data_IF_387246925925
#
_entry.id   IF_387246925925
#
_cell.length_a   1.000
_cell.length_b   1.000
_cell.length_c   1.000
_cell.angle_alpha   90.00
_cell.angle_beta   90.00
_cell.angle_gamma   90.00
#
_symmetry.space_group_name_H-M   'P 1'
#
loop_
_entity.id
_entity.type
_entity.pdbx_description
1 polymer ?
#
# COMPACT_ATOMS: atom_id res chain seq x y z
N UNK A 1 9.53 -14.31 26.33
CA UNK A 1 9.23 -13.52 25.09
C UNK A 1 10.46 -12.33 25.57
N UNK A 2 11.81 -12.54 24.41
CA UNK A 2 12.71 -11.73 24.52
C UNK A 2 12.97 -10.40 23.56
N UNK A 3 12.20 -9.71 24.21
CA UNK A 3 12.04 -8.12 23.40
C UNK A 3 13.49 -7.14 23.76
N UNK A 4 14.05 -6.77 23.20
CA UNK A 4 15.33 -6.80 23.65
C UNK A 4 15.31 -5.07 23.71
N UNK A 5 15.92 -4.05 24.11
CA UNK A 5 16.02 -3.01 24.90
C UNK A 5 16.08 -1.90 23.50
N UNK A 6 16.03 -2.45 21.96
CA UNK A 6 16.03 -1.44 20.99
C UNK A 6 15.08 -1.45 20.45
N UNK A 7 14.07 -2.61 21.18
CA UNK A 7 12.72 -2.44 20.55
C UNK A 7 11.80 -1.61 20.52
N UNK A 8 11.92 -0.67 22.46
CA UNK A 8 11.61 0.29 22.78
C UNK A 8 11.78 1.42 21.94
N UNK A 9 13.17 1.77 22.28
CA UNK A 9 13.58 2.69 21.27
C UNK A 9 13.51 3.34 19.65
N UNK A 10 13.64 1.92 18.75
CA UNK A 10 12.37 1.74 17.75
C UNK A 10 11.36 2.45 17.11
N UNK A 11 10.67 1.59 18.39
CA UNK A 11 9.31 2.29 18.59
C UNK A 11 9.16 3.70 18.93
N UNK A 12 10.05 4.24 19.60
CA UNK A 12 9.53 5.87 20.05
C UNK A 12 9.73 6.29 19.02
N UNK A 13 11.03 6.06 17.93
CA UNK A 13 11.53 7.04 16.77
C UNK A 13 10.52 6.73 15.54
N UNK A 14 10.07 5.82 15.53
CA UNK A 14 9.01 5.38 14.50
C UNK A 14 7.72 5.99 15.10
N UNK A 15 7.48 6.13 16.16
CA UNK A 15 6.13 6.80 16.47
C UNK A 15 6.51 8.40 16.58
N UNK A 16 7.65 8.75 16.39
CA UNK A 16 7.79 10.62 16.54
C UNK A 16 8.06 10.91 15.30
N UNK A 17 8.72 10.07 14.14
CA UNK A 17 8.67 10.50 13.05
C UNK A 17 7.01 10.27 12.18
N UNK A 18 6.32 9.73 12.70
CA UNK A 18 4.66 9.48 12.19
C UNK A 18 3.99 10.59 12.76
N UNK A 19 4.59 11.07 13.90
CA UNK A 19 3.92 12.54 14.26
C UNK A 19 4.26 13.45 13.48
N UNK A 20 5.42 13.55 13.37
CA UNK A 20 6.10 14.66 13.00
C UNK A 20 6.10 14.98 11.64
N UNK A 21 6.09 14.06 10.66
CA UNK A 21 5.30 13.94 9.18
C UNK A 21 3.71 14.27 8.93
N UNK A 22 3.09 13.80 10.34
CA UNK A 22 1.56 14.35 9.70
C UNK A 22 1.63 15.28 10.55
N UNK A 23 2.24 16.21 11.50
CA UNK A 23 2.25 17.03 11.31
C UNK A 23 2.42 18.33 10.67
N UNK A 24 3.40 18.07 9.86
CA UNK A 24 3.86 18.79 8.46
C UNK A 24 3.12 18.47 7.30
N UNK A 25 2.20 17.58 7.08
CA UNK A 25 1.28 17.32 6.27
C UNK A 25 0.45 18.44 6.26
N UNK A 26 -0.14 18.46 7.70
CA UNK A 26 -1.35 19.03 8.11
C UNK A 26 -0.81 20.76 7.99
N UNK A 27 0.45 21.12 8.38
CA UNK A 27 1.09 22.70 7.96
C UNK A 27 1.05 22.83 6.56
N UNK A 28 1.32 21.78 5.47
CA UNK A 28 1.27 21.97 4.22
C UNK A 28 -0.21 22.28 3.70
N UNK A 29 -0.79 21.00 4.25
CA UNK A 29 -2.16 21.36 3.43
C UNK A 29 -3.05 23.17 3.67
N UNK A 30 -2.90 23.14 4.96
CA UNK A 30 -3.06 24.81 5.18
C UNK A 30 -2.69 25.57 5.02
N UNK A 31 -1.42 25.72 5.07
CA UNK A 31 -0.77 26.55 4.40
C UNK A 31 -0.82 27.00 2.94
N UNK A 32 -1.01 25.70 2.19
CA UNK A 32 -0.79 25.93 0.34
C UNK A 32 -2.35 25.97 0.09
N UNK A 33 -3.59 25.93 1.40
CA UNK A 33 -4.72 26.47 1.20
C UNK A 33 -4.62 27.93 1.41
N UNK A 34 -3.84 28.52 2.58
CA UNK A 34 -3.60 30.10 2.72
C UNK A 34 -3.05 30.66 1.68
N UNK A 35 -1.70 30.21 1.58
CA UNK A 35 -0.69 30.87 0.83
C UNK A 35 -1.59 30.83 -0.83
N UNK A 36 -2.42 30.18 -1.00
CA UNK A 36 -2.81 29.99 -2.34
C UNK A 36 -2.01 28.91 -3.46
N UNK A 37 -1.00 28.01 -3.19
CA UNK A 37 -0.24 27.53 -3.47
C UNK A 37 -0.85 26.08 -4.27
N UNK A 38 -1.03 25.91 -4.70
CA UNK A 38 -1.65 24.07 -5.39
C UNK A 38 -0.50 23.16 -5.40
N UNK A 39 0.38 23.28 -5.77
CA UNK A 39 2.09 22.68 -5.68
C UNK A 39 2.19 22.15 -3.88
N UNK A 40 2.26 23.04 -2.89
CA UNK A 40 2.10 23.13 -1.78
C UNK A 40 0.84 22.29 -1.24
N UNK A 41 -0.20 22.03 -1.37
CA UNK A 41 -1.53 21.42 -1.26
C UNK A 41 -1.28 20.16 -1.49
N UNK A 42 -0.81 20.07 -2.95
CA UNK A 42 -0.59 18.70 -3.59
C UNK A 42 0.32 17.64 -2.81
N UNK A 43 1.36 18.67 -2.74
CA UNK A 43 2.26 17.85 -2.16
C UNK A 43 2.27 17.01 -0.43
N UNK A 44 1.60 18.22 0.50
CA UNK A 44 0.71 17.74 1.71
C UNK A 44 -0.35 16.41 1.28
N UNK A 45 -0.95 16.49 0.93
CA UNK A 45 -2.07 15.44 0.80
C UNK A 45 -1.52 13.74 -0.27
N UNK A 46 -0.05 14.21 -1.04
CA UNK A 46 0.42 13.31 -1.37
C UNK A 46 1.47 12.46 0.18
N UNK A 47 1.69 13.51 0.89
CA UNK A 47 2.28 13.28 2.23
C UNK A 47 1.31 12.33 3.16
N UNK A 48 -0.47 12.49 2.88
CA UNK A 48 -1.33 12.47 3.71
C UNK A 48 -1.81 10.59 3.72
N UNK A 49 -1.16 10.26 2.43
CA UNK A 49 -1.43 9.22 1.67
C UNK A 49 -0.86 7.99 2.45
N UNK A 50 0.49 8.30 3.05
CA UNK A 50 1.17 7.02 3.99
C UNK A 50 0.80 7.56 5.04
N UNK A 51 0.44 8.60 6.14
CA UNK A 51 -0.04 8.54 7.19
C UNK A 51 -1.47 7.58 7.42
N UNK A 52 -2.35 8.20 6.65
CA UNK A 52 -3.94 7.59 6.40
C UNK A 52 -3.66 5.95 6.13
N UNK A 53 -3.01 5.93 5.35
CA UNK A 53 -2.34 4.21 5.00
C UNK A 53 -2.24 3.23 6.55
N UNK A 54 -1.13 4.08 7.37
CA UNK A 54 -0.48 3.45 8.52
C UNK A 54 -1.38 3.59 9.70
N UNK A 55 -2.56 4.56 9.41
CA UNK A 55 -3.59 4.61 10.73
C UNK A 55 -4.69 3.37 10.04
N UNK A 56 -4.98 3.33 8.84
CA UNK A 56 -6.03 2.85 8.46
C UNK A 56 -5.60 0.85 8.64
N UNK A 57 -4.46 0.86 8.68
CA UNK A 57 -3.84 -0.66 8.64
C UNK A 57 -3.56 -1.05 10.42
N UNK A 58 -3.26 -0.17 10.79
CA UNK A 58 -3.32 -0.05 12.33
C UNK A 58 -5.08 -0.11 12.79
N UNK A 59 -5.85 0.38 13.19
CA UNK A 59 -7.09 -0.02 12.95
C UNK A 59 -7.64 -1.48 12.82
N UNK A 60 -7.22 -1.29 11.24
CA UNK A 60 -7.93 -3.04 10.12
C UNK A 60 -7.62 -3.70 11.34
N UNK A 61 -5.89 -3.53 11.85
CA UNK A 61 -5.48 -4.76 12.32
C UNK A 61 -6.06 -4.96 13.78
N UNK A 62 -6.63 -3.81 14.74
CA UNK A 62 -7.35 -4.13 15.97
C UNK A 62 -8.34 -4.26 15.75
N UNK A 63 -9.30 -4.16 14.59
CA UNK A 63 -10.56 -4.61 14.61
C UNK A 63 -10.56 -6.22 14.40
N UNK A 64 -9.91 -6.29 13.02
CA UNK A 64 -9.71 -7.69 12.57
C UNK A 64 -9.26 -8.71 13.76
N UNK A 65 -7.86 -8.34 14.72
CA UNK A 65 -7.79 -9.35 15.96
C UNK A 65 -8.84 -9.23 17.49
N UNK A 66 -9.78 -7.82 17.54
CA UNK A 66 -10.99 -7.68 18.86
C UNK A 66 -12.21 -8.96 18.13
N UNK A 67 -12.14 -9.06 16.57
CA UNK A 67 -13.20 -9.75 15.77
C UNK A 67 -12.55 -11.48 15.40
N UNK A 68 -11.68 -11.92 15.97
CA UNK A 68 -10.88 -12.85 14.94
C UNK A 68 -11.74 -14.46 15.40
N UNK A 69 -12.45 -14.23 16.65
CA UNK A 69 -13.04 -15.25 17.30
C UNK A 69 -14.82 -14.97 16.54
N UNK A 70 -14.99 -13.66 16.25
CA UNK A 70 -16.86 -13.64 16.11
C UNK A 70 -17.14 -14.63 15.23
N UNK A 71 -17.99 -15.71 15.13
CA UNK A 71 -18.63 -16.48 14.49
C UNK A 71 -19.32 -15.92 13.30
N UNK A 72 -19.63 -15.12 13.26
CA UNK A 72 -20.58 -13.79 11.85
C UNK A 72 -19.05 -13.57 11.21
N UNK A 73 -18.19 -14.02 10.90
CA UNK A 73 -17.53 -13.90 10.31
C UNK A 73 -16.37 -15.34 9.66
N UNK A 74 -17.52 -15.94 9.03
CA UNK A 74 -17.69 -17.13 8.49
C UNK A 74 -16.61 -17.33 8.06
N UNK A 75 -15.67 -17.01 7.36
CA UNK A 75 -14.30 -16.84 6.72
C UNK A 75 -13.20 -16.17 7.12
N UNK A 76 -13.25 -15.35 8.66
CA UNK A 76 -12.65 -14.84 9.44
C UNK A 76 -12.46 -13.34 9.04
N UNK A 77 -11.34 -12.57 9.63
CA UNK A 77 -11.22 -11.00 9.70
C UNK A 77 -9.88 -10.81 8.55
N UNK A 78 -9.57 -11.89 7.80
CA UNK A 78 -8.25 -11.45 6.95
C UNK A 78 -8.28 -9.80 6.12
N UNK A 79 -9.66 -10.36 5.51
CA UNK A 79 -9.88 -9.31 4.33
C UNK A 79 -10.39 -7.73 5.03
N UNK A 80 -10.28 -7.47 6.25
CA UNK A 80 -10.57 -6.57 6.89
C UNK A 80 -9.98 -5.01 6.31
N UNK A 81 -8.38 -5.50 5.97
CA UNK A 81 -7.11 -4.50 6.13
C UNK A 81 -7.79 -4.63 4.37
N UNK A 82 -7.66 -5.18 3.79
CA UNK A 82 -8.12 -5.10 1.84
C UNK A 82 -9.35 -4.22 1.89
N UNK A 83 -10.23 -3.83 2.54
CA UNK A 83 -11.72 -3.46 2.46
C UNK A 83 -11.40 -2.40 3.38
N UNK A 84 -10.31 -2.05 4.14
CA UNK A 84 -9.86 -0.26 4.76
C UNK A 84 -8.81 0.28 3.95
N UNK A 85 -8.12 -0.81 2.87
CA UNK A 85 -7.36 -0.23 2.20
C UNK A 85 -7.73 0.08 0.81
N UNK A 86 -8.75 -0.22 0.04
CA UNK A 86 -9.57 -0.12 -0.61
C UNK A 86 -11.00 1.10 -0.69
N UNK A 87 -11.09 1.62 0.85
CA UNK A 87 -12.30 2.60 1.02
C UNK A 87 -10.96 4.25 0.83
N UNK A 88 -9.86 3.38 1.99
CA UNK A 88 -8.79 4.70 1.78
C UNK A 88 -8.77 5.30 0.22
N UNK A 89 -8.19 4.11 -0.49
CA UNK A 89 -7.95 4.37 -1.95
C UNK A 89 -8.55 5.45 -2.43
N UNK A 90 -10.22 4.85 -2.29
CA UNK A 90 -11.31 5.18 -2.84
C UNK A 90 -10.96 7.18 -2.33
N UNK A 91 -11.20 7.29 -1.14
CA UNK A 91 -11.04 8.53 -0.78
C UNK A 91 -9.94 9.46 -1.08
N UNK A 92 -8.87 9.05 -1.68
CA UNK A 92 -7.64 9.28 -2.19
C UNK A 92 -7.57 9.82 -3.57
N UNK A 93 -8.48 8.80 -3.89
CA UNK A 93 -9.11 8.90 -6.02
C UNK A 93 -9.41 10.59 -5.82
N UNK A 94 -10.72 10.46 -5.07
CA UNK A 94 -11.38 11.59 -4.70
C UNK A 94 -10.89 13.13 -4.63
N UNK A 95 -9.94 12.98 -3.66
CA UNK A 95 -9.20 14.22 -3.53
C UNK A 95 -8.44 14.31 -4.70
N UNK A 96 -7.73 13.46 -5.21
CA UNK A 96 -7.14 13.93 -6.17
C UNK A 96 -7.54 14.42 -7.64
N UNK A 97 -8.82 14.17 -7.96
CA UNK A 97 -9.81 14.92 -8.71
C UNK A 97 -10.21 16.06 -8.46
N UNK A 98 -10.50 16.55 -7.39
CA UNK A 98 -10.44 17.41 -6.28
C UNK A 98 -9.43 19.06 -6.89
N UNK A 99 -8.06 18.50 -6.18
CA UNK A 99 -6.98 19.22 -6.42
C UNK A 99 -6.40 19.30 -8.40
N UNK A 100 -7.06 18.44 -8.71
CA UNK A 100 -6.44 18.53 -10.36
C UNK A 100 -7.83 19.55 -10.72
N UNK A 101 -9.10 19.00 -10.35
CA UNK A 101 -9.95 20.03 -11.10
C UNK A 101 -9.62 21.81 -10.21
N UNK A 102 -9.44 21.60 -9.23
CA UNK A 102 -8.61 23.44 -8.64
C UNK A 102 -7.44 23.50 -9.48
N UNK A 103 -6.95 23.31 -9.58
CA UNK A 103 -5.53 23.37 -10.12
C UNK A 103 -5.84 23.87 -12.09
N UNK A 104 -6.29 23.09 -12.43
CA UNK A 104 -6.54 23.27 -13.48
C UNK A 104 -7.99 24.44 -13.46
N UNK A 105 -8.87 25.09 -12.84
CA UNK A 105 -9.60 26.30 -12.80
C UNK A 105 -8.48 27.30 -12.53
N UNK A 106 -7.28 27.01 -11.80
CA UNK A 106 -6.32 28.48 -11.41
C UNK A 106 -6.16 28.64 -12.64
N UNK A 107 -5.78 27.32 -13.98
CA UNK A 107 -4.70 28.06 -15.00
C UNK A 107 -5.47 29.06 -15.92
N UNK A 108 -7.04 28.68 -15.45
CA UNK A 108 -7.72 29.47 -15.92
C UNK A 108 -8.32 30.88 -15.98
N UNK A 109 -7.99 31.10 -14.39
CA UNK A 109 -8.63 32.00 -13.33
C UNK A 109 -7.48 31.75 -12.01
N UNK A 110 -6.14 32.56 -12.56
CA UNK A 110 -5.40 32.62 -11.59
C UNK A 110 -5.19 33.52 -10.38
N UNK A 111 -4.83 33.02 -9.19
CA UNK A 111 -5.39 33.36 -8.06
C UNK A 111 -3.73 34.39 -7.63
N UNK A 112 -3.94 34.77 -6.79
CA UNK A 112 -3.06 35.57 -5.74
C UNK A 112 -1.80 34.66 -5.06
N UNK A 113 -0.83 33.67 -5.47
CA UNK A 113 -0.27 33.17 -4.40
C UNK A 113 1.15 34.25 -3.58
N UNK A 114 0.98 33.98 -2.66
CA UNK A 114 1.93 34.01 -1.50
C UNK A 114 3.25 32.99 -1.98
N UNK A 115 4.14 33.20 -2.76
CA UNK A 115 5.42 32.43 -2.76
C UNK A 115 6.53 32.23 -1.76
N UNK A 116 6.54 33.71 -1.31
CA UNK A 116 7.36 33.75 -0.11
C UNK A 116 6.65 32.84 1.21
N UNK A 117 5.82 33.14 1.48
CA UNK A 117 5.91 32.08 2.70
C UNK A 117 5.47 30.89 2.09
N UNK A 118 5.13 30.34 1.19
CA UNK A 118 4.73 28.60 0.42
C UNK A 118 5.95 28.47 0.05
N UNK A 119 6.97 28.90 -0.45
CA UNK A 119 8.36 28.50 -0.35
C UNK A 119 8.98 28.36 0.92
N UNK A 120 9.01 29.25 1.83
CA UNK A 120 9.49 28.62 3.27
C UNK A 120 8.57 27.33 3.92
N UNK A 121 7.44 27.10 3.69
CA UNK A 121 6.78 25.90 4.46
C UNK A 121 7.22 24.81 3.44
N UNK A 122 7.09 24.96 2.27
CA UNK A 122 7.44 23.76 1.72
C UNK A 122 9.40 23.20 1.67
N UNK A 123 10.33 24.49 1.87
CA UNK A 123 11.50 24.04 1.69
C UNK A 123 11.57 23.26 3.65
N UNK A 124 10.84 23.68 4.58
CA UNK A 124 10.40 22.98 6.22
C UNK A 124 9.99 21.59 5.65
N UNK A 125 9.33 21.43 4.80
CA UNK A 125 8.58 20.17 4.75
C UNK A 125 9.72 19.36 3.94
N UNK A 126 10.56 19.65 3.20
CA UNK A 126 11.46 18.87 2.23
C UNK A 126 12.48 18.69 3.64
N UNK A 127 12.81 19.55 4.33
CA UNK A 127 14.43 19.07 5.36
C UNK A 127 13.35 18.43 6.59
N UNK A 128 12.35 18.56 7.25
CA UNK A 128 11.68 17.67 7.75
C UNK A 128 11.40 16.17 6.89
N UNK A 129 11.01 15.90 5.68
CA UNK A 129 11.09 14.75 5.20
C UNK A 129 12.32 13.49 4.66
N UNK A 130 13.12 14.79 4.44
CA UNK A 130 14.54 13.86 4.49
C UNK A 130 15.29 13.73 5.64
N UNK A 131 14.47 14.82 6.82
CA UNK A 131 15.09 14.07 8.32
C UNK A 131 14.54 13.18 9.16
N UNK A 132 13.74 13.04 8.71
CA UNK A 132 12.50 11.91 9.02
C UNK A 132 13.75 10.41 8.15
N UNK A 133 13.52 9.92 7.05
CA UNK A 133 14.33 9.33 6.41
C UNK A 133 15.27 9.10 6.29
N UNK A 134 16.32 9.75 7.19
CA UNK A 134 17.31 9.95 7.71
C UNK A 134 17.45 9.51 9.19
N UNK A 135 16.83 9.69 9.75
CA UNK A 135 16.55 8.79 11.28
C UNK A 135 15.57 7.20 11.37
N UNK A 136 15.17 7.53 9.93
CA UNK A 136 14.53 5.85 9.95
C UNK A 136 15.66 4.97 9.68
N UNK A 137 16.80 5.36 8.47
CA UNK A 137 18.02 4.49 7.99
C UNK A 137 18.97 4.55 9.11
N UNK A 138 19.30 5.23 10.07
CA UNK A 138 20.14 5.02 11.00
C UNK A 138 19.67 3.67 12.14
N UNK A 139 18.26 3.76 12.26
CA UNK A 139 17.72 2.66 13.14
C UNK A 139 17.73 1.20 12.56
N UNK A 140 18.36 1.06 11.13
CA UNK A 140 18.72 -0.07 10.72
C UNK A 140 20.17 -0.80 9.95
N UNK A 141 21.26 -0.35 11.04
CA UNK A 141 22.54 -0.33 10.76
C UNK A 141 22.71 -1.74 12.01
N UNK A 142 22.09 -1.81 12.68
CA UNK A 142 22.41 -2.81 13.47
C UNK A 142 21.31 -4.36 14.01
N UNK A 143 20.96 -5.06 13.70
CA UNK A 143 19.95 -6.05 13.91
C UNK A 143 19.17 -6.42 12.97
N UNK A 144 20.10 -8.15 12.87
CA UNK A 144 18.88 -9.13 11.52
C UNK A 144 17.76 -8.73 12.51
N UNK A 145 16.54 -8.86 12.30
CA UNK A 145 15.04 -9.16 12.93
C UNK A 145 13.86 -8.08 12.54
N UNK A 146 13.20 -8.59 11.93
CA UNK A 146 11.87 -8.63 11.82
C UNK A 146 11.26 -6.88 11.72
N UNK A 147 11.34 -6.65 10.59
CA UNK A 147 10.71 -5.12 10.10
C UNK A 147 9.56 -5.48 9.88
N UNK A 148 8.36 -4.80 10.52
CA UNK A 148 7.35 -4.62 9.24
C UNK A 148 7.48 -3.65 8.35
N UNK A 149 7.47 -3.46 7.38
CA UNK A 149 7.76 -2.88 6.51
C UNK A 149 6.50 -3.22 5.49
N UNK A 150 5.59 -1.98 5.57
CA UNK A 150 4.68 -1.97 4.90
C UNK A 150 4.30 -1.40 3.42
N UNK A 151 5.69 -2.34 2.62
CA UNK A 151 5.64 -2.30 1.19
C UNK A 151 4.45 -3.28 0.16
N UNK A 152 3.54 -2.45 0.02
CA UNK A 152 2.78 -3.20 -0.99
C UNK A 152 3.32 -3.55 -2.47
N UNK A 153 4.21 -4.94 -2.45
CA UNK A 153 4.70 -5.32 -3.77
C UNK A 153 4.85 -6.35 -3.72
N UNK A 154 3.50 -7.44 -4.16
CA UNK A 154 3.84 -8.56 -4.38
C UNK A 154 4.34 -9.45 -5.22
N UNK A 155 5.49 -10.02 -5.00
CA UNK A 155 6.35 -10.58 -5.81
C UNK A 155 6.82 -11.79 -5.00
N UNK A 156 6.22 -12.92 -5.18
CA UNK A 156 6.18 -14.10 -5.07
C UNK A 156 7.21 -14.60 -5.83
N UNK A 157 8.83 -15.25 -5.66
CA UNK A 157 9.40 -15.92 -5.68
C UNK A 157 10.58 -16.30 -4.94
N UNK A 158 10.70 -17.74 -4.53
CA UNK A 158 11.17 -18.40 -3.89
C UNK A 158 12.82 -18.04 -3.90
N UNK A 159 13.21 -17.39 -3.50
CA UNK A 159 14.92 -17.13 -3.00
C UNK A 159 14.64 -16.33 -1.76
N UNK A 160 15.50 -17.17 -1.02
CA UNK A 160 15.47 -16.28 0.30
C UNK A 160 16.82 -15.03 0.70
N UNK A 161 17.44 -14.54 -0.31
CA UNK A 161 18.31 -14.13 -0.16
C UNK A 161 17.80 -12.59 -1.34
N UNK A 162 17.14 -12.58 -1.69
CA UNK A 162 16.41 -11.36 -2.69
C UNK A 162 15.42 -9.93 -1.89
N UNK A 163 14.99 -10.87 -1.33
CA UNK A 163 13.88 -10.13 -0.93
C UNK A 163 13.96 -8.74 0.36
N UNK A 164 15.07 -8.76 0.99
CA UNK A 164 15.78 -7.80 1.61
C UNK A 164 16.10 -6.45 1.01
N UNK A 165 17.43 -6.51 -0.74
CA UNK A 165 17.63 -5.90 -1.73
C UNK A 165 16.11 -5.11 -1.90
N UNK A 166 15.02 -5.90 -2.64
CA UNK A 166 14.40 -5.43 -3.28
C UNK A 166 13.41 -4.44 -2.30
N UNK A 167 13.18 -4.59 -1.12
CA UNK A 167 12.22 -3.84 -0.25
C UNK A 167 12.96 -2.46 0.06
N UNK A 168 14.06 -2.64 0.78
CA UNK A 168 15.40 -1.72 0.82
C UNK A 168 15.25 -0.81 -0.49
N UNK A 169 15.18 -1.30 -1.40
CA UNK A 169 15.31 -0.35 -3.06
C UNK A 169 13.88 0.52 -3.05
N UNK A 170 12.79 -0.62 -3.15
CA UNK A 170 11.41 0.30 -3.32
C UNK A 170 11.17 1.61 -1.81
N UNK A 171 11.74 1.36 -0.60
CA UNK A 171 11.76 2.17 0.22
C UNK A 171 12.48 3.36 -0.25
N UNK A 172 13.89 3.05 -0.46
CA UNK A 172 14.78 4.05 -1.32
C UNK A 172 13.82 5.20 -1.96
N UNK A 173 13.31 4.28 -3.18
CA UNK A 173 12.62 4.90 -4.38
C UNK A 173 11.68 6.23 -4.11
N UNK A 174 11.02 5.28 -2.68
CA UNK A 174 9.60 5.96 -2.45
C UNK A 174 10.39 7.37 -1.90
N UNK A 175 11.40 7.54 -1.07
CA UNK A 175 11.66 8.37 -0.42
C UNK A 175 12.65 9.36 -1.16
N UNK A 176 12.71 8.88 -2.39
CA UNK A 176 13.30 9.72 -3.64
C UNK A 176 12.34 10.63 -4.56
N UNK A 177 11.13 9.53 -4.70
CA UNK A 177 10.40 10.60 -5.25
C UNK A 177 9.40 11.67 -4.52
N UNK A 178 9.32 11.36 -3.12
CA UNK A 178 8.71 12.22 -2.28
C UNK A 178 9.48 13.64 -2.13
N UNK A 179 10.97 13.60 -2.04
CA UNK A 179 11.95 14.88 -2.30
C UNK A 179 11.49 15.03 -3.49
N UNK A 180 11.30 14.46 -4.53
CA UNK A 180 11.35 15.46 -5.87
C UNK A 180 9.80 15.83 -6.02
N UNK A 181 9.13 15.61 -5.50
CA UNK A 181 7.79 16.03 -5.64
C UNK A 181 8.14 17.55 -4.84
N UNK A 182 8.57 17.50 -3.49
CA UNK A 182 8.94 19.05 -2.93
C UNK A 182 9.86 19.83 -3.51
N UNK A 183 10.99 19.02 -4.13
CA UNK A 183 12.04 19.76 -4.77
C UNK A 183 11.33 20.44 -5.99
N UNK A 184 10.05 19.38 -6.91
CA UNK A 184 9.57 20.50 -8.12
C UNK A 184 8.69 21.57 -7.47
N UNK A 185 8.02 21.24 -6.11
CA UNK A 185 6.84 22.48 -5.93
C UNK A 185 7.78 23.84 -5.74
N UNK A 186 8.88 23.26 -4.85
CA UNK A 186 9.83 24.52 -4.32
C UNK A 186 10.10 25.69 -5.96
N UNK A 187 11.06 24.36 -7.04
CA UNK A 187 11.16 24.97 -8.40
C UNK A 187 9.96 26.36 -8.48
N UNK A 188 8.97 25.58 -8.89
CA UNK A 188 7.78 26.23 -9.27
C UNK A 188 7.93 27.52 -8.30
N UNK A 189 7.57 27.54 -6.93
CA UNK A 189 7.30 28.58 -6.33
C UNK A 189 8.31 29.76 -6.46
N UNK A 190 9.58 28.93 -6.85
CA UNK A 190 10.24 29.89 -6.76
C UNK A 190 10.95 30.92 -8.13
N UNK A 191 10.04 29.83 -9.10
CA UNK A 191 10.00 30.60 -10.79
C UNK A 191 8.76 31.57 -10.82
N UNK A 192 7.76 31.06 -9.98
CA UNK A 192 6.81 32.25 -9.83
C UNK A 192 7.33 33.65 -9.12
N UNK A 193 7.97 33.32 -8.24
CA UNK A 193 8.40 34.45 -7.60
C UNK A 193 9.48 35.70 -8.36
N UNK A 194 10.33 34.98 -8.97
CA UNK A 194 11.80 35.54 -9.56
C UNK A 194 10.70 35.78 -10.83
N UNK A 195 10.82 34.83 -11.65
CA UNK A 195 9.87 35.08 -13.24
C UNK A 195 8.47 35.74 -13.79
N UNK A 196 7.78 35.40 -12.42
CA UNK A 196 5.94 35.51 -12.71
C UNK A 196 5.75 34.44 -13.06
N UNK A 197 5.99 33.34 -13.24
CA UNK A 197 5.71 32.10 -13.85
C UNK A 197 4.15 31.65 -12.94
N UNK A 198 3.21 32.22 -12.60
CA UNK A 198 2.47 31.49 -11.56
C UNK A 198 1.52 30.48 -11.98
N UNK A 199 1.70 30.15 -13.54
CA UNK A 199 1.18 28.76 -13.83
C UNK A 199 1.76 27.83 -13.65
N UNK A 200 3.22 27.59 -12.99
CA UNK A 200 3.87 26.82 -12.67
C UNK A 200 3.17 26.26 -11.63
N UNK A 201 2.51 26.18 -10.88
CA UNK A 201 2.22 26.46 -9.25
C UNK A 201 0.92 25.33 -9.70
N UNK A 202 0.00 25.79 -10.26
CA UNK A 202 -1.53 24.43 -10.44
C UNK A 202 -0.89 23.66 -11.50
N UNK A 203 0.22 23.61 -12.68
CA UNK A 203 0.79 23.09 -13.50
C UNK A 203 1.44 21.45 -12.46
N UNK A 204 2.32 21.86 -11.54
CA UNK A 204 2.86 21.16 -10.19
C UNK A 204 1.78 20.46 -9.04
N UNK A 205 0.61 21.26 -9.21
CA UNK A 205 -0.56 20.75 -8.29
C UNK A 205 -1.24 19.69 -9.47
N UNK A 206 -1.43 19.98 -10.96
CA UNK A 206 -2.33 18.75 -11.58
C UNK A 206 -0.51 17.66 -11.24
N UNK A 207 0.34 17.82 -12.01
CA UNK A 207 1.32 16.58 -11.77
C UNK A 207 1.36 15.77 -10.56
N UNK A 208 0.77 16.49 -9.37
CA UNK A 208 0.51 15.85 -8.04
C UNK A 208 -0.73 15.05 -8.07
N UNK A 209 -1.62 15.69 -8.64
CA UNK A 209 -2.56 14.78 -8.66
C UNK A 209 -3.13 13.78 -9.47
N UNK A 210 -2.52 13.93 -10.59
CA UNK A 210 -1.82 12.29 -11.45
C UNK A 210 -1.67 11.29 -10.91
N UNK A 211 -0.21 11.71 -10.16
CA UNK A 211 0.66 11.12 -9.11
C UNK A 211 -0.12 10.50 -8.39
N UNK A 212 -1.06 10.90 -7.58
CA UNK A 212 -1.87 10.46 -6.40
C UNK A 212 -3.30 9.51 -7.16
N UNK A 213 -3.44 9.91 -7.91
CA UNK A 213 -4.83 9.45 -8.71
C UNK A 213 -4.06 8.01 -9.16
N UNK A 214 -3.09 7.85 -9.70
CA UNK A 214 -2.81 6.49 -10.25
C UNK A 214 -2.29 5.52 -9.47
N UNK A 215 -1.70 6.37 -8.31
CA UNK A 215 -1.47 4.98 -6.50
C UNK A 215 -2.91 4.80 -6.39
N UNK A 216 -3.74 5.99 -6.14
CA UNK A 216 -4.87 5.33 -5.75
C UNK A 216 -5.73 4.24 -6.28
N UNK A 217 -5.39 4.42 -7.90
CA UNK A 217 -6.11 3.41 -9.06
C UNK A 217 -5.42 2.36 -8.43
N UNK A 218 -4.31 2.09 -8.44
CA UNK A 218 -3.10 1.10 -8.51
C UNK A 218 -3.54 -0.08 -7.23
N UNK A 219 -3.79 0.66 -5.70
CA UNK A 219 -4.19 0.64 -4.57
C UNK A 219 -5.67 -0.26 -4.67
N UNK A 220 -6.53 0.41 -5.45
CA UNK A 220 -7.67 0.11 -5.64
C UNK A 220 -8.14 -1.25 -6.05
N UNK A 221 -7.69 -1.25 -7.41
CA UNK A 221 -7.46 -2.85 -8.25
C UNK A 221 -6.88 -3.48 -7.38
N UNK A 222 -5.81 -3.70 -6.66
CA UNK A 222 -5.11 -4.86 -5.73
C UNK A 222 -5.77 -5.03 -4.25
N UNK A 223 -6.49 -4.24 -3.52
CA UNK A 223 -7.51 -4.72 -2.31
C UNK A 223 -8.61 -4.87 -3.25
N UNK A 224 -9.12 -4.34 -4.72
CA UNK A 224 -10.80 -4.46 -4.72
C UNK A 224 -10.60 -6.20 -5.24
N UNK A 225 -9.35 -6.66 -6.25
CA UNK A 225 -9.47 -7.53 -6.83
C UNK A 225 -9.18 -9.04 -5.52
N UNK A 226 -9.11 -8.29 -4.14
CA UNK A 226 -8.97 -9.55 -2.93
C UNK A 226 -10.47 -9.68 -2.14
N UNK A 227 -10.96 -8.04 -2.62
CA UNK A 227 -12.32 -8.24 -1.67
C UNK A 227 -13.39 -8.97 -3.41
N UNK A 228 -13.19 -9.27 -4.61
CA UNK A 228 -14.20 -10.04 -5.12
C UNK A 228 -13.65 -11.29 -5.35
N UNK A 229 -12.45 -11.86 -4.77
CA UNK A 229 -12.16 -13.49 -5.35
C UNK A 229 -11.33 -13.19 -6.51
N UNK A 230 -10.43 -12.28 -7.16
CA UNK A 230 -10.25 -12.25 -8.13
C UNK A 230 -8.64 -13.07 -8.05
N UNK A 231 -8.66 -13.65 -8.71
CA UNK A 231 -6.57 -14.36 -9.02
C UNK A 231 -6.01 -13.68 -10.08
N UNK A 232 -5.35 -12.95 -9.72
CA UNK A 232 -4.20 -12.80 -11.18
C UNK A 232 -3.65 -14.00 -11.98
N UNK A 233 -3.75 -13.59 -13.22
CA UNK A 233 -2.91 -14.58 -14.17
C UNK A 233 -1.48 -15.15 -13.94
N UNK A 234 -0.92 -14.16 -13.06
CA UNK A 234 0.43 -14.48 -13.23
C UNK A 234 0.60 -15.58 -11.44
N UNK A 235 -0.54 -15.38 -10.80
CA UNK A 235 -0.79 -16.63 -9.55
C UNK A 235 -0.59 -17.75 -10.05
N UNK A 236 0.88 -18.31 -9.25
CA UNK A 236 1.36 -19.48 -9.71
C UNK A 236 0.35 -20.91 -9.17
N UNK A 237 -0.54 -20.48 -7.85
CA UNK A 237 -1.22 -21.44 -7.02
C UNK A 237 -2.72 -22.37 -7.98
N UNK A 238 -2.79 -21.49 -9.23
CA UNK A 238 -3.78 -22.67 -9.31
C UNK A 238 -3.39 -23.89 -10.15
N UNK A 239 -2.05 -23.33 -11.28
CA UNK A 239 -1.05 -24.19 -11.76
C UNK A 239 -0.42 -25.35 -10.72
N UNK A 240 -0.13 -25.03 -9.31
CA UNK A 240 0.47 -25.89 -8.70
C UNK A 240 -0.91 -27.11 -8.45
N UNK A 241 -2.12 -26.44 -7.85
CA UNK A 241 -3.01 -27.42 -7.24
C UNK A 241 -3.13 -28.12 -8.39
N UNK A 242 -3.64 -27.59 -9.45
CA UNK A 242 -3.39 -28.49 -10.46
C UNK A 242 -2.57 -29.44 -11.01
N UNK A 243 -1.36 -29.25 -10.44
CA UNK A 243 -0.07 -30.19 -10.96
C UNK A 243 0.42 -31.56 -10.00
N UNK A 244 -0.49 -30.62 -8.54
CA UNK A 244 -0.08 -31.78 -7.64
C UNK A 244 -1.48 -32.67 -7.53
N UNK A 245 -2.51 -32.75 -8.15
CA UNK A 245 -3.97 -33.17 -8.31
C UNK A 245 -4.53 -34.27 -9.71
N UNK A 246 -3.72 -33.72 -10.63
CA UNK A 246 -3.80 -34.19 -12.17
C UNK A 246 -2.59 -35.26 -12.57
N UNK A 247 -1.96 -35.12 -11.41
CA UNK A 247 -0.45 -36.11 -11.78
C UNK A 247 -0.53 -37.81 -11.88
N UNK A 248 -1.70 -38.03 -11.19
CA UNK A 248 -2.00 -39.62 -11.54
C UNK A 248 -3.52 -39.56 -11.92
N UNK A 249 -3.76 -38.73 -13.19
CA UNK A 249 -4.56 -39.56 -14.40
C UNK A 249 -6.11 -38.85 -13.82
N UNK A 250 -6.15 -37.87 -12.63
CA UNK A 250 -7.28 -37.37 -12.46
C UNK A 250 -7.53 -35.84 -12.87
N UNK A 251 -8.88 -35.68 -12.88
CA UNK A 251 -8.99 -34.24 -14.02
C UNK A 251 -9.74 -33.76 -12.86
N UNK A 252 -9.72 -32.21 -13.02
CA UNK A 252 -10.33 -31.44 -11.55
C UNK A 252 -11.43 -30.85 -13.07
N UNK A 253 -12.37 -30.47 -12.57
CA UNK A 253 -13.69 -30.28 -13.31
C UNK A 253 -14.14 -28.79 -12.51
N UNK A 254 -14.11 -28.58 -11.41
CA UNK A 254 -14.14 -27.20 -11.04
C UNK A 254 -13.36 -26.82 -10.05
N UNK A 255 -12.85 -25.58 -10.22
CA UNK A 255 -11.43 -24.77 -8.58
C UNK A 255 -11.83 -23.56 -8.81
N UNK A 256 -12.34 -23.51 -7.51
CA UNK A 256 -12.56 -22.10 -7.01
C UNK A 256 -11.52 -21.30 -5.45
N UNK A 257 -10.51 -20.90 -6.41
CA UNK A 257 -9.92 -20.11 -4.88
C UNK A 257 -9.90 -19.08 -4.45
N UNK A 258 -9.90 -18.25 -3.34
CA UNK A 258 -9.83 -16.99 -2.61
C UNK A 258 -8.91 -16.77 -1.80
N UNK A 259 -8.47 -15.44 -1.24
CA UNK A 259 -7.59 -15.29 -0.41
C UNK A 259 -8.49 -15.29 1.00
N UNK A 260 -8.15 -15.75 1.98
CA UNK A 260 -8.81 -15.56 3.36
C UNK A 260 -7.89 -14.44 3.86
N UNK A 261 -6.84 -14.44 3.54
CA UNK A 261 -6.03 -13.21 4.41
C UNK A 261 -4.53 -13.08 3.78
N UNK A 262 -3.73 -12.17 4.49
CA UNK A 262 -2.35 -11.86 4.01
C UNK A 262 -1.76 -13.52 3.97
N UNK A 263 -1.19 -14.15 2.49
CA UNK A 263 -0.62 -15.52 2.66
C UNK A 263 -1.54 -16.69 3.02
N UNK A 264 -2.75 -16.55 3.12
CA UNK A 264 -3.55 -17.87 3.29
C UNK A 264 -5.04 -17.46 2.08
N UNK A 265 -5.15 -19.17 1.71
CA UNK A 265 -5.86 -18.94 0.66
C UNK A 265 -6.81 -20.18 1.02
N UNK A 266 -7.92 -19.92 0.24
CA UNK A 266 -9.10 -21.18 0.89
C UNK A 266 -9.51 -21.52 -1.01
N UNK A 267 -9.56 -22.83 -0.85
CA UNK A 267 -9.64 -23.47 -2.37
C UNK A 267 -10.69 -24.92 -2.43
N UNK A 268 -11.76 -24.64 -3.09
CA UNK A 268 -13.10 -25.73 -3.32
C UNK A 268 -12.34 -25.98 -4.77
N UNK A 269 -12.11 -27.79 -4.85
CA UNK A 269 -11.90 -28.20 -5.66
C UNK A 269 -12.85 -29.79 -5.98
N UNK A 270 -13.42 -29.63 -7.63
CA UNK A 270 -14.20 -31.13 -7.57
C UNK A 270 -13.32 -31.24 -8.63
N UNK A 271 -13.11 -32.96 -8.63
CA UNK A 271 -12.40 -33.39 -9.31
C UNK A 271 -12.91 -34.98 -9.91
N UNK A 272 -12.66 -35.39 -10.66
CA UNK A 272 -13.23 -36.99 -11.12
C UNK A 272 -11.64 -37.68 -11.74
N UNK A 273 -12.33 -38.79 -11.02
CA UNK A 273 -10.96 -39.97 -10.83
C UNK A 273 -11.74 -41.12 -11.01
N UNK A 274 -10.74 -42.20 -12.26
CA UNK A 274 -11.13 -43.75 -12.49
C UNK A 274 -10.81 -44.60 -11.50
N UNK A 275 -10.34 -43.83 -10.20
CA UNK A 275 -10.09 -44.93 -9.38
C UNK A 275 -9.84 -44.07 -7.97
N UNK A 276 -10.97 -43.21 -7.76
CA UNK A 276 -11.67 -42.38 -6.61
C UNK A 276 -10.44 -42.67 -5.36
N UNK A 277 -10.32 -42.10 -4.82
CA UNK A 277 -9.54 -42.08 -3.44
C UNK A 277 -10.51 -40.98 -2.55
N UNK A 278 -10.41 -41.03 -0.86
CA UNK A 278 -11.03 -40.16 -0.26
C UNK A 278 -10.56 -38.56 -0.47
N UNK A 279 -11.32 -37.84 0.27
CA UNK A 279 -10.68 -36.63 0.26
C UNK A 279 -9.59 -35.90 1.01
N UNK A 280 -9.50 -36.94 1.74
CA UNK A 280 -8.09 -36.83 2.76
C UNK A 280 -6.86 -36.80 2.10
N UNK A 281 -7.17 -38.34 1.41
CA UNK A 281 -5.99 -38.62 0.79
C UNK A 281 -5.32 -37.21 -0.73
N UNK A 282 -5.99 -36.74 -1.24
CA UNK A 282 -6.02 -35.33 -2.10
C UNK A 282 -5.60 -34.24 -1.13
N UNK A 283 -6.49 -34.17 0.30
CA UNK A 283 -5.84 -32.87 0.68
C UNK A 283 -4.48 -32.88 1.38
N UNK A 284 -3.88 -34.72 1.46
CA UNK A 284 -2.84 -35.04 1.50
C UNK A 284 -1.45 -34.47 0.59
N UNK A 285 -1.98 -34.49 -0.55
CA UNK A 285 -1.13 -33.89 -2.18
C UNK A 285 -0.64 -32.53 -1.83
N UNK A 286 -1.57 -31.73 -1.50
CA UNK A 286 -1.88 -30.41 -1.36
C UNK A 286 -1.04 -29.97 -0.28
N UNK A 287 -0.66 -31.08 1.02
CA UNK A 287 0.26 -30.33 1.84
C UNK A 287 1.39 -29.56 2.14
N UNK A 288 2.00 -29.60 0.64
CA UNK A 288 2.89 -28.55 0.56
C UNK A 288 3.03 -27.41 -0.03
N UNK A 289 2.05 -27.04 -0.16
CA UNK A 289 1.40 -25.74 -0.65
C UNK A 289 0.80 -24.88 0.59
N UNK A 290 1.61 -24.16 1.20
CA UNK A 290 1.90 -23.67 2.81
C UNK A 290 0.63 -22.80 2.53
N UNK A 291 0.63 -22.00 1.39
CA UNK A 291 -0.70 -20.79 1.32
C UNK A 291 -1.80 -21.41 1.86
N UNK A 292 -2.38 -22.94 1.44
CA UNK A 292 -3.51 -23.29 1.29
C UNK A 292 -3.61 -23.56 2.29
N UNK A 293 -4.73 -22.75 3.73
CA UNK A 293 -5.36 -22.81 4.81
C UNK A 293 -6.95 -23.27 5.31
N UNK A 294 -7.53 -23.19 3.85
CA UNK A 294 -8.98 -24.37 3.77
C UNK A 294 -8.89 -24.94 2.69
N UNK A 295 -9.29 -26.77 2.32
CA UNK A 295 -9.37 -26.82 0.97
C UNK A 295 -10.44 -27.84 1.24
N UNK A 296 -11.64 -27.55 0.37
CA UNK A 296 -12.52 -28.71 0.23
C UNK A 296 -12.52 -29.59 -0.96
N UNK A 297 -12.63 -30.75 -0.92
CA UNK A 297 -11.91 -31.83 -2.18
C UNK A 297 -13.90 -32.49 -2.03
N UNK A 298 -14.22 -31.90 -3.42
CA UNK A 298 -15.20 -33.12 -3.42
C UNK A 298 -15.01 -34.14 -4.81
N UNK A 299 -14.76 -35.35 -4.49
CA UNK A 299 -14.62 -36.40 -5.92
C UNK A 299 -15.60 -36.99 -6.54
N UNK A 300 -15.43 -37.30 -7.70
CA UNK A 300 -16.45 -37.97 -8.32
C UNK A 300 -16.33 -39.29 -9.29
N UNK A 301 -16.79 -40.26 -9.39
CA UNK A 301 -16.05 -41.24 -10.04
C UNK A 301 -16.32 -40.86 -12.03
N UNK A 302 -15.12 -41.09 -12.36
CA UNK A 302 -15.36 -40.86 -13.84
C UNK A 302 -16.31 -41.65 -14.85
#
# INVERSE_FOLDING_TARGET
>A
VFLGADHDRNARRTWAVIAITSAMMVVEIVAGTIYGSMALVADGWHMSTHAAALLIAALSYGYARRNARNPRFTFGTGKIGDLAGFASAVVLGIVALLIGWESLMRLSNPVSIDFGQATVVAVVGLVVNLGCAALLHQGHSHGAGHGHGHGQGHSHGHHHHAATDNNLRAAYLHVLADALTSVLAIAALLAGRVYGWNWLDPAIGILGAVVIARWSWGLMKEAGAVLVDYIPADEDLPSEIASALEAGGDRITDLHIWQLGPGHHGAIIALRSATPQTPDAYRARLAHITELSHVTVEVQAA
#
